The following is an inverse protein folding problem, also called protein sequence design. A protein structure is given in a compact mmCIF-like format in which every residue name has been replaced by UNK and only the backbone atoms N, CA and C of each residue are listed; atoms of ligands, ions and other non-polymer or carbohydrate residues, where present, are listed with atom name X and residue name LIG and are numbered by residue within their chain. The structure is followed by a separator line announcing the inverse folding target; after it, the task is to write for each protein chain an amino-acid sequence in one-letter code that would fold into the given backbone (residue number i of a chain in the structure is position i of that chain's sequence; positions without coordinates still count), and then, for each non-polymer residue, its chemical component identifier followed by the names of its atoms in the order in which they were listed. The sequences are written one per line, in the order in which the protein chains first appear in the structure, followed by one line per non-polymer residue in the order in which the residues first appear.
data_IF_511267264838
#
_entry.id   IF_511267264838
#
_cell.length_a   1.000
_cell.length_b   1.000
_cell.length_c   1.000
_cell.angle_alpha   90.00
_cell.angle_beta   90.00
_cell.angle_gamma   90.00
#
_symmetry.space_group_name_H-M   'P 1'
#
loop_
_entity.id
_entity.type
_entity.pdbx_description
1 polymer ?
#
# COMPACT_ATOMS: atom_id res chain seq x y z
N UNK A 1 6.66 17.74 7.93
CA UNK A 1 5.97 16.32 8.39
C UNK A 1 6.49 15.20 7.90
N UNK A 2 6.95 14.29 8.77
CA UNK A 2 8.17 13.43 8.16
C UNK A 2 7.36 12.45 7.65
N UNK A 3 8.02 11.42 6.62
CA UNK A 3 6.85 10.41 5.63
C UNK A 3 6.40 9.45 7.38
N UNK A 4 7.13 9.29 7.85
CA UNK A 4 6.37 8.27 9.08
C UNK A 4 5.69 8.69 10.07
N UNK A 5 5.02 9.88 10.34
CA UNK A 5 4.01 10.14 10.66
C UNK A 5 2.66 10.57 9.99
N UNK A 6 3.18 10.61 8.96
CA UNK A 6 1.86 10.55 7.76
C UNK A 6 1.23 9.12 7.42
N UNK A 7 2.67 8.63 7.76
CA UNK A 7 1.99 6.73 7.04
C UNK A 7 1.18 6.34 8.59
N UNK A 8 1.49 6.88 9.94
CA UNK A 8 0.59 6.63 10.84
C UNK A 8 -0.81 7.23 11.05
N UNK A 9 -0.84 8.22 10.30
CA UNK A 9 -2.01 9.36 10.42
C UNK A 9 -3.15 8.53 9.45
N UNK A 10 -2.63 8.12 8.09
CA UNK A 10 -3.03 7.99 7.17
C UNK A 10 -3.45 6.28 7.59
N UNK A 11 -2.50 5.48 7.96
CA UNK A 11 -3.19 4.13 8.87
C UNK A 11 -4.35 4.19 10.11
N UNK A 12 -4.38 5.46 10.71
CA UNK A 12 -5.54 5.88 11.76
C UNK A 12 -6.74 6.35 10.57
N UNK A 13 -6.83 6.62 9.79
CA UNK A 13 -7.96 7.54 8.69
C UNK A 13 -8.45 6.16 8.26
N UNK A 14 -7.50 5.35 7.93
CA UNK A 14 -8.60 4.26 7.09
C UNK A 14 -8.78 3.22 7.71
N UNK A 15 -8.48 3.15 8.85
CA UNK A 15 -8.98 2.53 10.08
C UNK A 15 -10.26 2.65 10.68
N UNK A 16 -10.48 4.15 10.58
CA UNK A 16 -11.74 4.58 11.12
C UNK A 16 -13.10 4.08 10.34
N UNK A 17 -12.80 4.58 8.85
CA UNK A 17 -13.77 4.37 7.48
C UNK A 17 -14.07 2.73 7.62
N UNK A 18 -13.10 1.81 7.96
CA UNK A 18 -13.50 0.59 7.78
C UNK A 18 -14.24 -0.16 9.10
N UNK A 19 -14.43 0.32 9.60
CA UNK A 19 -15.03 0.11 11.56
C UNK A 19 -16.41 0.37 10.93
N UNK A 20 -16.72 1.43 9.68
CA UNK A 20 -17.92 1.47 9.46
C UNK A 20 -18.31 0.34 8.91
N UNK A 21 -18.02 -0.71 8.28
CA UNK A 21 -18.10 -1.89 7.49
C UNK A 21 -17.77 -2.95 8.29
N UNK A 22 -17.59 -3.44 9.06
CA UNK A 22 -17.32 -4.46 9.64
C UNK A 22 -18.45 -5.11 10.00
N UNK A 23 -19.09 -5.60 9.81
CA UNK A 23 -19.93 -6.97 10.16
C UNK A 23 -19.97 -7.88 8.91
N UNK A 24 -18.82 -8.74 8.77
CA UNK A 24 -19.11 -10.21 8.91
C UNK A 24 -17.63 -11.28 9.45
N UNK A 25 -18.01 -11.84 10.58
CA UNK A 25 -17.09 -12.90 11.17
C UNK A 25 -16.72 -14.38 10.37
N UNK A 26 -15.51 -14.46 9.89
CA UNK A 26 -15.86 -16.01 9.87
C UNK A 26 -14.31 -16.18 8.91
N UNK A 27 -13.06 -16.62 9.69
CA UNK A 27 -12.53 -17.66 8.79
C UNK A 27 -11.27 -17.37 8.36
N UNK A 28 -10.51 -18.29 7.89
CA UNK A 28 -9.04 -18.51 7.34
C UNK A 28 -8.32 -17.28 6.74
N UNK A 29 -6.79 -18.14 7.61
CA UNK A 29 -5.79 -17.36 6.88
C UNK A 29 -5.84 -17.52 5.26
N UNK A 30 -5.30 -16.45 4.60
CA UNK A 30 -5.41 -16.44 3.13
C UNK A 30 -6.51 -15.80 2.73
N UNK A 31 -6.65 -14.68 3.33
CA UNK A 31 -7.24 -13.39 2.55
C UNK A 31 -6.88 -12.16 3.21
N UNK A 32 -5.76 -11.74 2.80
CA UNK A 32 -5.39 -10.30 2.67
C UNK A 32 -6.25 -9.41 2.67
N UNK A 33 -7.42 -8.50 3.19
CA UNK A 33 -8.45 -7.93 2.96
C UNK A 33 -7.90 -6.85 2.01
N UNK A 34 -8.11 -6.23 0.78
CA UNK A 34 -7.83 -5.09 0.07
C UNK A 34 -7.54 -4.24 0.88
N UNK A 35 -7.50 -3.42 1.99
CA UNK A 35 -6.78 -2.60 2.83
C UNK A 35 -5.65 -3.21 3.24
N UNK A 36 -5.39 -4.05 3.93
CA UNK A 36 -4.07 -4.71 4.36
C UNK A 36 -2.93 -4.90 2.97
N UNK A 37 -3.70 -5.08 1.98
CA UNK A 37 -2.27 -5.07 0.59
C UNK A 37 -2.34 -4.38 0.18
N UNK A 38 -3.29 -2.79 -0.05
CA UNK A 38 -3.30 -1.62 -0.49
C UNK A 38 -1.87 -0.71 1.24
N UNK A 39 -2.34 -1.02 2.19
CA UNK A 39 -1.44 0.05 3.23
C UNK A 39 0.13 -0.91 3.24
N UNK A 40 0.59 -2.35 3.00
CA UNK A 40 1.55 -3.27 2.82
C UNK A 40 2.04 -2.24 1.29
N UNK A 41 1.43 -2.08 -0.10
CA UNK A 41 2.52 -1.84 -1.16
C UNK A 41 2.91 -0.36 -0.85
N UNK A 42 1.63 0.62 -0.19
CA UNK A 42 1.89 2.01 -0.26
C UNK A 42 3.12 2.41 0.83
N UNK A 43 3.47 1.08 1.67
CA UNK A 43 4.56 1.27 2.90
C UNK A 43 5.87 1.12 2.25
N UNK A 44 6.00 -0.13 1.06
CA UNK A 44 7.34 -0.53 0.41
C UNK A 44 7.64 0.41 -0.78
N UNK A 45 7.11 0.85 -1.21
CA UNK A 45 7.05 2.29 -2.70
C UNK A 45 8.20 3.03 -2.29
N UNK A 46 8.43 3.41 -0.75
CA UNK A 46 9.59 4.91 -0.25
C UNK A 46 10.59 4.46 -0.09
N UNK A 47 10.73 2.85 0.39
CA UNK A 47 11.71 1.93 0.85
C UNK A 47 12.35 1.45 -0.39
N UNK A 48 11.54 1.21 -1.32
CA UNK A 48 12.61 0.75 -2.89
C UNK A 48 12.83 2.32 -3.43
N UNK A 49 12.41 3.65 -3.28
CA UNK A 49 12.42 4.39 -3.83
C UNK A 49 14.27 4.43 -2.84
N UNK A 50 14.31 4.99 -2.01
CA UNK A 50 15.31 4.76 -0.97
C UNK A 50 16.69 4.00 -1.04
N UNK A 51 16.11 2.57 -1.40
CA UNK A 51 17.34 2.01 -2.16
C UNK A 51 17.67 2.53 -3.40
N UNK A 52 17.46 3.53 -4.27
CA UNK A 52 17.55 4.20 -5.31
C UNK A 52 17.27 3.00 -6.33
N UNK A 53 15.89 2.00 -6.46
CA UNK A 53 15.42 1.52 -7.45
C UNK A 53 14.50 2.61 -8.58
N UNK A 54 15.13 1.62 -9.80
CA UNK A 54 14.22 2.83 -10.91
C UNK A 54 12.79 2.24 -10.81
N UNK A 55 12.07 3.01 -11.34
CA UNK A 55 10.67 2.76 -11.80
C UNK A 55 10.13 1.72 -12.45
N UNK A 56 11.03 0.98 -13.02
CA UNK A 56 10.62 -0.10 -13.59
C UNK A 56 10.87 -1.55 -12.47
N UNK A 57 12.07 -1.39 -11.64
CA UNK A 57 12.15 -1.99 -10.69
C UNK A 57 11.19 -2.35 -9.84
N UNK A 58 10.67 -1.07 -9.14
CA UNK A 58 9.95 -0.76 -8.54
C UNK A 58 8.47 -1.65 -8.62
N UNK A 59 7.65 -1.41 -9.78
CA UNK A 59 6.63 -2.05 -10.54
C UNK A 59 6.59 -3.33 -10.52
N UNK A 60 8.49 -3.67 -11.01
CA UNK A 60 8.19 -5.08 -10.97
C UNK A 60 7.99 -5.74 -10.06
N UNK A 61 8.61 -5.68 -8.88
CA UNK A 61 8.75 -6.00 -7.11
C UNK A 61 7.61 -5.83 -6.89
N UNK A 62 6.51 -4.91 -6.72
CA UNK A 62 5.36 -4.71 -6.35
C UNK A 62 4.70 -5.91 -7.13
N UNK A 63 4.49 -6.16 -8.25
CA UNK A 63 3.79 -7.40 -9.48
C UNK A 63 3.90 -8.62 -8.56
N UNK A 64 5.86 -8.95 -8.52
CA UNK A 64 5.78 -10.12 -7.95
C UNK A 64 5.44 -10.77 -6.70
N UNK A 65 5.67 -9.56 -5.58
CA UNK A 65 5.97 -9.55 -4.24
C UNK A 65 4.15 -9.62 -3.68
N UNK A 66 3.14 -8.94 -4.37
CA UNK A 66 1.76 -8.42 -4.18
C UNK A 66 1.01 -9.58 -5.13
N UNK A 67 1.39 -10.09 -6.07
CA UNK A 67 0.44 -10.59 -7.36
C UNK A 67 -0.90 -9.99 -7.86
N UNK A 68 -0.10 -9.01 -8.16
CA UNK A 68 -1.34 -7.47 -8.68
C UNK A 68 -0.93 -7.59 -9.62
N UNK A 69 -1.54 -7.17 -10.88
CA UNK A 69 -1.49 -6.51 -12.38
C UNK A 69 -0.16 -4.99 -12.12
N UNK A 70 0.24 -5.19 -13.55
CA UNK A 70 1.23 -3.89 -13.72
C UNK A 70 0.52 -2.34 -13.58
N UNK A 71 -0.98 -2.31 -14.17
CA UNK A 71 -2.09 -1.47 -13.81
C UNK A 71 -2.23 -0.51 -12.00
N UNK A 72 -2.21 -1.58 -11.67
CA UNK A 72 -2.46 -1.82 -10.23
C UNK A 72 -1.16 -1.42 -9.56
N UNK A 73 -0.44 -1.95 -9.74
CA UNK A 73 1.46 -1.71 -9.32
C UNK A 73 1.61 0.13 -9.81
N UNK A 74 1.27 0.44 -10.88
CA UNK A 74 1.70 1.72 -11.52
C UNK A 74 0.51 2.84 -10.53
N UNK A 75 -0.83 2.24 -10.57
CA UNK A 75 -1.65 3.31 -9.75
C UNK A 75 -1.45 3.41 -8.27
N UNK A 76 -0.66 2.20 -7.71
CA UNK A 76 -0.02 2.77 -6.09
C UNK A 76 1.07 3.60 -6.73
N UNK A 77 2.20 3.36 -7.47
CA UNK A 77 3.05 4.09 -7.40
C UNK A 77 2.91 5.56 -7.07
N UNK A 78 1.54 6.12 -8.31
CA UNK A 78 1.46 7.44 -8.84
C UNK A 78 0.64 8.00 -7.72
N UNK A 79 0.32 7.16 -6.77
CA UNK A 79 -0.57 7.90 -5.63
C UNK A 79 0.90 8.07 -4.64
N UNK A 80 2.01 7.53 -4.37
CA UNK A 80 2.39 7.76 -3.48
C UNK A 80 3.32 8.76 -3.74
N UNK A 81 3.38 9.04 -5.83
CA UNK A 81 4.56 10.13 -6.05
C UNK A 81 3.48 11.48 -6.02
N UNK A 82 2.31 11.52 -6.12
CA UNK A 82 1.21 12.63 -6.13
C UNK A 82 1.40 13.46 -4.67
N UNK A 83 1.66 12.29 -3.24
CA UNK A 83 1.85 12.69 -1.87
C UNK A 83 3.17 13.51 -2.11
N UNK A 84 4.33 13.00 -2.65
CA UNK A 84 5.06 13.57 -2.56
C UNK A 84 5.60 15.53 -2.91
N UNK A 85 4.45 15.22 -4.26
CA UNK A 85 4.45 16.64 -4.95
C UNK A 85 3.83 17.75 -3.59
#
# INVERSE_FOLDING_TARGET
MEAKEWVAREVARVRTDSLAEGREEGLSIVRRDGMTLALAILNDIPKLIAANKTHEEIITTLVAKYNIDQDQAESYYEQVMALRA
#
